data_IF_073186170071
#
_entry.id   IF_073186170071
#
_cell.length_a   1.000
_cell.length_b   1.000
_cell.length_c   1.000
_cell.angle_alpha   90.00
_cell.angle_beta   90.00
_cell.angle_gamma   90.00
#
_symmetry.space_group_name_H-M   'P 1'
#
loop_
_entity.id
_entity.type
_entity.pdbx_description
1 polymer ?
#
# COMPACT_ATOMS: atom_id res chain seq x y z
N UNK A 1 -6.31 7.35 19.41
CA UNK A 1 -4.95 7.60 18.76
C UNK A 1 -5.42 8.00 17.70
N UNK A 2 -4.78 8.75 16.94
CA UNK A 2 -5.09 9.74 16.08
C UNK A 2 -4.55 8.95 14.64
N UNK A 3 -5.40 8.07 14.23
CA UNK A 3 -5.23 7.70 12.85
C UNK A 3 -4.52 8.10 11.86
N UNK A 4 -4.86 9.48 11.54
CA UNK A 4 -4.85 10.37 10.28
C UNK A 4 -2.85 10.59 10.70
N UNK A 5 -2.40 10.94 11.92
CA UNK A 5 -1.43 11.32 12.18
C UNK A 5 0.09 9.81 11.64
N UNK A 6 -0.34 8.62 12.22
CA UNK A 6 0.49 7.37 12.43
C UNK A 6 -0.25 7.30 10.71
N UNK A 7 -1.21 7.48 10.09
CA UNK A 7 -1.03 7.20 8.37
C UNK A 7 -0.57 7.85 7.52
N UNK A 8 -0.29 9.23 8.08
CA UNK A 8 0.75 10.16 7.53
C UNK A 8 2.28 9.48 7.70
N UNK A 9 2.84 9.33 8.86
CA UNK A 9 3.76 8.16 9.26
C UNK A 9 4.29 7.12 7.98
N UNK A 10 3.31 6.20 7.92
CA UNK A 10 3.26 5.29 7.06
C UNK A 10 3.48 6.03 5.30
N UNK A 11 2.57 7.53 5.52
CA UNK A 11 2.73 7.92 3.54
C UNK A 11 4.34 8.49 3.57
N UNK A 12 4.70 9.44 4.39
CA UNK A 12 6.36 9.67 4.55
C UNK A 12 7.41 8.57 4.29
N UNK A 13 7.13 7.14 4.93
CA UNK A 13 8.29 6.48 4.84
C UNK A 13 8.10 5.50 3.33
N UNK A 14 6.99 5.39 2.88
CA UNK A 14 6.57 5.01 1.08
C UNK A 14 7.45 5.86 0.24
N UNK A 15 7.15 7.03 0.23
CA UNK A 15 7.39 8.02 -0.49
C UNK A 15 9.23 8.64 0.05
N UNK A 16 9.41 8.78 1.03
CA UNK A 16 11.32 8.09 1.55
C UNK A 16 11.47 7.30 0.77
N UNK A 17 11.51 5.97 0.44
CA UNK A 17 11.88 4.74 0.70
C UNK A 17 11.84 4.45 -1.17
N UNK A 18 10.96 5.38 -1.81
CA UNK A 18 11.40 6.10 -3.39
C UNK A 18 10.96 3.97 -3.74
N UNK A 19 9.96 3.83 -2.80
CA UNK A 19 9.48 2.44 -3.18
C UNK A 19 9.31 1.95 -5.19
N UNK A 20 9.66 1.32 -5.36
CA UNK A 20 9.82 1.42 -7.18
C UNK A 20 10.48 0.11 -7.59
N UNK A 21 9.68 -0.54 -8.95
CA UNK A 21 10.65 -1.92 -9.33
C UNK A 21 9.85 -2.41 -10.47
N UNK A 22 10.56 -2.95 -11.41
CA UNK A 22 10.03 -4.07 -12.48
C UNK A 22 9.18 -4.01 -12.57
N UNK A 23 8.38 -4.85 -11.57
CA UNK A 23 6.96 -5.27 -11.57
C UNK A 23 6.45 -4.50 -10.75
N UNK A 24 4.73 -4.55 -10.53
CA UNK A 24 3.90 -4.16 -9.51
C UNK A 24 4.21 -4.59 -7.95
N UNK A 25 4.73 -6.09 -8.36
CA UNK A 25 4.61 -6.98 -6.95
C UNK A 25 5.84 -6.80 -6.11
N UNK A 26 7.27 -5.99 -7.42
CA UNK A 26 8.43 -5.48 -6.19
C UNK A 26 7.66 -3.80 -5.48
N UNK A 27 7.10 -3.74 -5.78
CA UNK A 27 6.36 -2.05 -5.18
C UNK A 27 5.65 -2.72 -3.94
N UNK A 28 4.92 -3.37 -4.42
CA UNK A 28 4.05 -4.19 -3.23
C UNK A 28 4.78 -4.54 -2.26
N UNK A 29 6.03 -5.46 -2.29
CA UNK A 29 6.73 -5.78 -1.57
C UNK A 29 7.67 -4.93 -0.54
N UNK A 30 7.98 -3.68 -1.22
CA UNK A 30 8.54 -2.33 -1.21
C UNK A 30 7.67 -2.23 0.11
N UNK A 31 6.63 -1.64 -0.29
CA UNK A 31 5.79 -0.99 0.81
C UNK A 31 5.30 -2.01 2.02
N UNK A 32 5.18 -3.22 1.92
CA UNK A 32 5.00 -4.23 2.63
C UNK A 32 6.41 -4.07 3.89
N UNK A 33 7.07 -4.03 3.21
CA UNK A 33 8.58 -3.71 4.56
C UNK A 33 8.58 -2.04 5.17
N UNK A 34 8.19 -1.23 4.27
CA UNK A 34 7.66 -0.13 4.83
C UNK A 34 6.82 0.05 5.96
N UNK A 35 5.36 -0.41 5.97
CA UNK A 35 4.60 -1.38 6.79
C UNK A 35 4.86 -2.02 8.19
N UNK A 36 5.64 -2.75 7.74
CA UNK A 36 6.81 -3.55 8.90
C UNK A 36 7.51 -2.42 9.78
N UNK A 37 8.25 -1.60 8.86
CA UNK A 37 9.36 -0.60 10.05
C UNK A 37 8.06 0.33 10.51
N UNK A 38 7.35 0.65 10.20
CA UNK A 38 6.13 1.70 10.77
C UNK A 38 5.09 0.68 11.98
N UNK A 39 5.42 -0.52 12.16
CA UNK A 39 4.61 -1.66 13.33
C UNK A 39 3.28 -1.87 13.10
N UNK A 40 3.22 -1.94 11.49
CA UNK A 40 1.98 -2.84 11.24
C UNK A 40 2.57 -4.27 10.12
N UNK A 41 1.53 -4.79 10.37
CA UNK A 41 1.88 -6.27 10.51
C UNK A 41 0.60 -6.68 8.66
N UNK A 42 1.26 -6.38 7.76
CA UNK A 42 0.54 -6.90 6.56
C UNK A 42 -0.28 -7.90 6.52
N UNK A 43 -1.50 -8.01 6.50
CA UNK A 43 -1.97 -9.52 6.05
C UNK A 43 -2.51 -9.55 4.56
N UNK A 44 -3.24 -8.57 4.19
CA UNK A 44 -3.48 -9.02 2.60
C UNK A 44 -2.96 -7.52 1.67
N UNK A 45 -3.13 -8.28 0.62
CA UNK A 45 -2.67 -7.04 -0.53
C UNK A 45 -3.60 -7.84 -1.96
N UNK A 46 -3.94 -6.46 -2.75
CA UNK A 46 -4.54 -6.50 -3.81
C UNK A 46 -4.02 -5.64 -4.82
N UNK A 47 -4.03 -6.44 -5.84
CA UNK A 47 -3.64 -5.93 -7.15
C UNK A 47 -4.60 -5.36 -8.38
N UNK A 48 -5.13 -3.99 -8.00
CA UNK A 48 -6.31 -3.84 -8.74
C UNK A 48 -6.61 -3.38 -9.88
N UNK A 49 -7.44 -3.55 -11.15
CA UNK A 49 -7.31 -3.04 -12.41
C UNK A 49 -7.72 -1.32 -12.47
N UNK A 50 -8.17 -0.77 -13.17
CA UNK A 50 -8.59 0.52 -13.90
C UNK A 50 -9.96 0.63 -13.02
N UNK A 51 -10.87 -0.43 -12.74
CA UNK A 51 -12.14 -0.55 -12.50
C UNK A 51 -12.61 -0.91 -10.91
N UNK A 52 -11.30 -1.33 -10.04
CA UNK A 52 -11.03 -1.33 -9.01
C UNK A 52 -11.23 -2.48 -8.58
N UNK A 53 -11.27 -3.70 -9.62
CA UNK A 53 -11.76 -5.03 -9.30
C UNK A 53 -10.19 -5.62 -9.60
N UNK A 54 -10.33 -6.64 -9.09
CA UNK A 54 -8.88 -7.99 -9.14
C UNK A 54 -8.26 -7.42 -10.26
N UNK A 55 -7.08 -7.38 -10.55
CA UNK A 55 -6.43 -7.52 -11.80
C UNK A 55 -5.97 -9.19 -12.25
N UNK A 56 -6.51 -9.02 -13.47
CA UNK A 56 -6.03 -10.77 -13.92
C UNK A 56 -4.90 -10.94 -14.08
N UNK A 57 -4.07 -9.76 -14.18
CA UNK A 57 -2.57 -9.93 -14.30
C UNK A 57 -2.15 -8.63 -13.87
N UNK A 58 -0.67 -8.95 -12.98
CA UNK A 58 -0.16 -7.98 -12.49
C UNK A 58 -0.12 -6.49 -12.90
N UNK A 59 0.70 -6.78 -14.45
CA UNK A 59 0.74 -5.68 -15.49
C UNK A 59 -0.13 -4.80 -15.54
N UNK A 60 -1.16 -5.54 -15.73
CA UNK A 60 -2.38 -4.15 -15.91
C UNK A 60 -3.20 -3.77 -14.12
N UNK A 61 -2.35 -3.55 -13.27
CA UNK A 61 -3.56 -3.19 -11.86
C UNK A 61 -2.81 -1.65 -11.90
N UNK A 62 -3.44 -0.79 -11.37
CA UNK A 62 -3.62 0.37 -11.81
C UNK A 62 -3.47 0.83 -10.12
N UNK A 63 -3.81 0.21 -8.91
CA UNK A 63 -3.86 0.33 -7.90
C UNK A 63 -3.64 -0.99 -7.23
N UNK A 64 -2.70 -0.39 -5.78
CA UNK A 64 -2.41 -1.37 -4.64
C UNK A 64 -3.32 -1.14 -3.47
N UNK A 65 -3.97 -2.10 -3.29
CA UNK A 65 -4.74 -2.05 -1.64
C UNK A 65 -3.93 -2.80 -0.49
N UNK A 66 -3.42 -2.59 0.01
CA UNK A 66 -2.62 -3.28 1.71
C UNK A 66 -3.53 -3.44 2.90
N UNK A 67 -3.91 -4.69 3.33
CA UNK A 67 -4.24 -4.59 4.28
C UNK A 67 -3.37 -5.00 5.51
N UNK A 68 -3.68 -4.31 6.53
CA UNK A 68 -2.25 -4.19 7.46
C UNK A 68 -3.30 -4.11 8.99
N UNK A 69 -2.32 -5.01 10.24
CA UNK A 69 -3.05 -5.11 11.57
C UNK A 69 -1.80 -4.26 12.51
N UNK A 70 -1.79 -3.78 13.61
CA UNK A 70 -1.37 -3.24 14.46
C UNK A 70 -1.04 -4.16 15.86
N UNK A 71 -0.07 -4.37 16.49
CA UNK A 71 0.02 -4.96 17.46
C UNK A 71 -1.11 -4.09 18.64
N UNK A 72 -2.00 -4.45 19.56
CA UNK A 72 -2.72 -3.47 20.19
C UNK A 72 -3.87 -2.84 19.67
N UNK A 73 -4.22 -2.89 18.45
CA UNK A 73 -4.82 -2.29 17.99
C UNK A 73 -5.97 -3.78 17.06
N UNK A 74 -7.49 -3.19 17.51
CA UNK A 74 -8.36 -4.26 16.89
C UNK A 74 -8.73 -4.28 15.10
N UNK A 75 -8.70 -2.88 14.93
CA UNK A 75 -8.76 -2.63 14.16
C UNK A 75 -8.16 -3.36 12.65
N UNK A 76 -8.47 -3.39 11.42
CA UNK A 76 -8.05 -3.09 10.43
C UNK A 76 -8.01 -1.70 9.39
N UNK A 77 -6.27 -1.82 9.02
CA UNK A 77 -6.24 -0.51 8.43
C UNK A 77 -6.06 -0.69 6.79
N UNK A 78 -5.87 0.09 6.40
CA UNK A 78 -6.15 -0.32 4.70
C UNK A 78 -5.24 1.06 4.40
N UNK A 79 -4.37 0.97 3.31
CA UNK A 79 -3.37 1.84 2.64
C UNK A 79 -3.72 1.51 1.22
N UNK A 80 -4.18 2.61 0.17
CA UNK A 80 -4.54 2.03 -0.84
C UNK A 80 -3.45 3.23 -1.54
N UNK A 81 -2.68 2.75 -2.81
CA UNK A 81 -1.95 3.50 -3.88
C UNK A 81 -2.06 3.87 -5.34
N UNK A 82 -2.29 4.42 -6.00
CA UNK A 82 -2.09 4.36 -7.58
C UNK A 82 -0.62 3.70 -8.10
N UNK A 83 -1.06 3.24 -9.07
CA UNK A 83 0.48 2.12 -9.46
C UNK A 83 0.69 3.19 -10.72
N UNK A 84 1.30 4.13 -11.42
CA UNK A 84 2.20 4.84 -12.01
C UNK A 84 3.54 3.57 -12.56
N UNK A 85 3.39 4.28 -13.91
CA UNK A 85 4.80 3.17 -14.68
C UNK A 85 5.35 4.48 -15.44
N UNK A 86 6.00 5.37 -15.06
CA UNK A 86 6.74 6.49 -15.93
C UNK A 86 8.18 6.12 -16.51
N UNK A 87 8.50 5.72 -17.85
CA UNK A 87 9.66 4.76 -18.18
C UNK A 87 10.01 3.79 -17.76
N UNK A 88 8.87 3.01 -17.88
CA UNK A 88 8.59 1.38 -17.96
C UNK A 88 8.81 0.93 -16.26
N UNK A 89 9.55 1.73 -15.01
CA UNK A 89 9.42 1.67 -13.89
C UNK A 89 8.02 1.89 -13.64
N UNK A 90 7.65 0.67 -12.06
CA UNK A 90 6.75 0.78 -11.40
C UNK A 90 7.24 1.58 -10.27
N UNK A 91 6.01 2.56 -9.82
CA UNK A 91 5.91 3.47 -8.44
C UNK A 91 4.70 3.34 -8.43
N UNK A 92 4.47 3.30 -7.06
CA UNK A 92 3.11 3.94 -6.07
C UNK A 92 2.95 5.33 -5.79
N UNK A 93 1.62 5.83 -5.79
CA UNK A 93 1.36 7.22 -5.63
C UNK A 93 0.21 6.79 -4.34
N UNK A 94 0.75 7.72 -3.48
CA UNK A 94 -0.37 7.68 -1.73
C UNK A 94 -2.06 8.24 -2.87
N UNK A 95 -2.58 7.29 -2.62
CA UNK A 95 -4.07 8.17 -2.49
C UNK A 95 -5.24 8.25 -1.33
N UNK A 96 -5.35 7.19 -0.32
CA UNK A 96 -6.09 7.30 0.43
C UNK A 96 -5.72 6.22 1.95
N UNK A 97 -5.95 6.39 3.29
CA UNK A 97 -6.11 5.17 3.86
C UNK A 97 -7.33 5.58 5.02
N UNK A 98 -7.61 3.74 5.52
CA UNK A 98 -8.82 4.05 5.71
C UNK A 98 -8.55 2.88 7.38
N UNK A 99 -9.32 3.02 8.13
CA UNK A 99 -9.46 2.01 9.10
C UNK A 99 -11.26 1.26 9.39
N UNK A 100 -11.00 -0.01 9.19
CA UNK A 100 -12.48 -0.50 9.45
C UNK A 100 -12.07 -0.88 10.78
N UNK A 101 -13.16 -0.51 11.60
CA UNK A 101 -13.63 -0.96 13.15
C UNK A 101 -13.97 -2.23 13.13
N UNK A 102 -13.41 -2.84 13.87
CA UNK A 102 -14.46 -4.14 14.86
C UNK A 102 -14.48 -4.11 15.93
#
# INVERSE_FOLDING_TARGET
MDYSIEHARVKELVEKAQCTGSTPLDVVNCIKERLREAGYAPTAAQLLDANVDPAERPEQARFIRLEARREGDRNTHIFTFALLKPGGVYKPLWLQSAVVEK
#
